data_IF_153946348041
#
_entry.id   IF_153946348041
#
_cell.length_a   1.000
_cell.length_b   1.000
_cell.length_c   1.000
_cell.angle_alpha   90.00
_cell.angle_beta   90.00
_cell.angle_gamma   90.00
#
_symmetry.space_group_name_H-M   'P 1'
#
loop_
_entity.id
_entity.type
_entity.pdbx_description
1 polymer ?
#
# COMPACT_ATOMS: atom_id res chain seq x y z
N UNK A 1 16.67 37.34 -29.34
CA UNK A 1 17.50 36.81 -28.65
C UNK A 1 17.31 36.72 -27.09
N UNK A 2 17.05 35.73 -26.72
CA UNK A 2 16.97 35.60 -25.08
C UNK A 2 18.06 35.36 -24.81
N UNK A 3 18.43 36.25 -23.24
CA UNK A 3 19.58 36.11 -22.31
C UNK A 3 19.42 34.84 -21.61
N UNK A 4 19.82 33.28 -21.86
CA UNK A 4 20.07 32.29 -20.62
C UNK A 4 20.03 32.77 -19.54
N UNK A 5 19.29 32.94 -18.41
CA UNK A 5 20.07 33.49 -17.07
C UNK A 5 20.24 32.26 -16.47
N UNK A 6 21.67 31.74 -15.92
CA UNK A 6 22.19 31.10 -14.74
C UNK A 6 22.69 29.75 -15.32
N UNK A 7 23.52 29.45 -16.02
CA UNK A 7 24.46 28.37 -16.74
C UNK A 7 25.47 28.83 -16.51
N UNK A 8 26.49 27.94 -15.54
CA UNK A 8 27.89 28.34 -16.02
C UNK A 8 28.39 28.23 -17.44
N UNK A 9 28.61 29.41 -17.92
CA UNK A 9 29.28 29.46 -19.17
C UNK A 9 30.67 28.99 -18.74
N UNK A 10 31.45 27.66 -19.14
CA UNK A 10 32.97 27.25 -19.22
C UNK A 10 33.69 28.24 -19.96
N UNK A 11 34.84 28.81 -20.04
CA UNK A 11 35.34 29.15 -21.14
C UNK A 11 35.48 28.71 -22.56
N UNK A 12 34.93 27.90 -22.57
CA UNK A 12 35.12 26.98 -24.09
C UNK A 12 33.60 26.32 -24.42
N UNK A 13 32.81 27.38 -24.24
CA UNK A 13 31.26 27.19 -24.52
C UNK A 13 30.25 26.22 -24.60
N UNK A 14 30.77 25.15 -23.33
CA UNK A 14 30.03 24.29 -22.65
C UNK A 14 28.98 24.35 -21.72
N UNK A 15 27.85 23.84 -22.06
CA UNK A 15 27.05 24.25 -21.17
C UNK A 15 26.35 23.22 -20.33
N UNK A 16 25.96 23.25 -18.74
CA UNK A 16 25.20 23.20 -18.46
C UNK A 16 23.84 22.51 -18.79
N UNK A 17 23.20 21.62 -18.11
CA UNK A 17 21.40 21.77 -18.49
C UNK A 17 20.41 23.07 -17.94
N UNK A 18 19.71 23.50 -18.59
CA UNK A 18 18.73 23.93 -17.81
C UNK A 18 18.15 23.70 -16.81
N UNK A 19 17.57 23.81 -15.25
CA UNK A 19 16.94 23.62 -14.07
C UNK A 19 15.84 22.72 -14.35
N UNK A 20 15.28 21.28 -13.45
CA UNK A 20 14.07 20.89 -13.87
C UNK A 20 12.70 22.18 -13.33
N UNK A 21 11.54 21.52 -14.13
CA UNK A 21 10.68 22.20 -13.63
C UNK A 21 9.78 21.21 -13.11
N UNK A 22 8.15 22.08 -12.28
CA UNK A 22 7.42 21.27 -11.51
C UNK A 22 7.64 20.25 -10.60
N UNK A 23 8.52 20.72 -9.11
CA UNK A 23 9.15 20.13 -8.80
C UNK A 23 7.78 20.08 -7.91
N UNK A 24 7.66 18.90 -7.12
CA UNK A 24 6.61 18.42 -6.50
C UNK A 24 6.86 17.10 -5.34
N UNK A 25 6.62 17.06 -4.05
CA UNK A 25 6.72 16.02 -2.92
C UNK A 25 5.84 15.32 -2.45
N UNK A 26 5.93 13.73 -2.78
CA UNK A 26 5.01 12.62 -2.01
C UNK A 26 5.25 12.24 -1.15
N UNK A 27 4.68 12.38 0.36
CA UNK A 27 5.55 12.12 1.55
C UNK A 27 5.11 10.75 2.07
N UNK A 28 6.09 9.84 2.60
CA UNK A 28 6.17 9.02 3.17
C UNK A 28 6.86 8.57 4.82
N UNK A 29 7.09 8.02 5.08
CA UNK A 29 7.82 7.75 6.42
C UNK A 29 9.09 7.64 6.48
N UNK A 30 9.46 8.98 7.26
CA UNK A 30 10.50 9.27 7.16
C UNK A 30 11.36 9.53 5.72
N UNK A 31 10.64 9.93 4.71
CA UNK A 31 10.62 9.91 3.36
C UNK A 31 10.04 10.88 2.33
N UNK A 32 10.51 11.15 1.42
CA UNK A 32 9.97 11.87 0.27
C UNK A 32 9.99 11.62 -1.14
N UNK A 33 9.07 11.44 -1.88
CA UNK A 33 9.41 11.00 -3.41
C UNK A 33 9.35 12.22 -4.07
N UNK A 34 10.02 12.67 -5.00
CA UNK A 34 10.14 14.46 -5.48
C UNK A 34 10.24 14.07 -6.84
N UNK A 35 9.03 14.22 -7.12
CA UNK A 35 9.16 14.43 -9.04
C UNK A 35 9.42 15.89 -9.54
N UNK A 36 9.61 15.75 -10.32
CA UNK A 36 10.12 16.84 -11.39
C UNK A 36 10.03 16.24 -12.66
N UNK A 37 9.82 17.77 -13.85
CA UNK A 37 9.71 18.00 -15.08
C UNK A 37 11.46 17.56 -15.44
N UNK A 38 12.18 17.14 -16.63
CA UNK A 38 13.21 16.90 -17.02
C UNK A 38 13.35 18.09 -17.92
N UNK A 39 14.33 18.92 -18.01
CA UNK A 39 14.35 20.41 -18.83
C UNK A 39 14.60 19.79 -19.79
N UNK A 40 14.05 20.53 -20.88
CA UNK A 40 14.37 20.44 -22.22
C UNK A 40 15.47 20.44 -23.19
N UNK A 41 16.02 21.53 -22.52
CA UNK A 41 17.60 21.59 -22.89
C UNK A 41 18.57 21.18 -22.20
N UNK A 42 19.42 20.25 -22.41
CA UNK A 42 20.02 19.77 -22.07
C UNK A 42 21.34 19.94 -21.81
N UNK A 43 21.88 21.25 -22.39
CA UNK A 43 23.18 22.23 -22.50
C UNK A 43 23.77 21.64 -23.44
N UNK A 44 25.67 21.43 -23.49
CA UNK A 44 26.42 20.93 -24.78
C UNK A 44 26.31 19.19 -24.50
N UNK A 45 25.76 18.59 -23.33
CA UNK A 45 25.86 17.20 -23.49
C UNK A 45 24.32 16.49 -22.98
N UNK A 46 24.39 14.93 -23.09
CA UNK A 46 23.36 14.63 -22.46
C UNK A 46 23.41 14.95 -21.19
N UNK A 47 21.95 15.00 -20.46
CA UNK A 47 21.85 14.47 -19.11
C UNK A 47 22.31 13.45 -18.57
N UNK A 48 23.20 13.12 -17.44
CA UNK A 48 23.46 11.95 -16.95
C UNK A 48 22.69 11.76 -15.31
N UNK A 49 22.02 12.31 -14.95
CA UNK A 49 21.49 12.39 -13.66
C UNK A 49 21.04 13.44 -13.12
N UNK A 50 20.43 13.14 -11.85
CA UNK A 50 20.00 14.46 -11.05
C UNK A 50 20.16 14.66 -9.73
N UNK A 51 19.78 15.60 -8.93
CA UNK A 51 19.77 15.68 -7.37
C UNK A 51 18.90 15.91 -6.52
N UNK A 52 18.30 15.84 -6.01
CA UNK A 52 17.46 16.16 -4.96
C UNK A 52 17.99 16.74 -4.13
N UNK A 53 17.49 17.82 -3.32
CA UNK A 53 17.97 18.26 -2.24
C UNK A 53 16.95 18.74 -1.16
N UNK A 54 17.12 18.86 0.43
CA UNK A 54 15.76 19.56 0.81
C UNK A 54 16.51 20.72 1.69
N UNK A 55 15.62 21.75 2.27
CA UNK A 55 16.10 23.43 2.44
C UNK A 55 17.16 22.68 4.03
N UNK A 56 16.59 21.75 4.78
CA UNK A 56 17.67 21.04 5.84
C UNK A 56 19.06 20.50 5.25
N UNK A 57 18.76 20.06 4.09
CA UNK A 57 20.43 19.56 3.59
C UNK A 57 20.32 18.06 3.09
N UNK A 58 19.36 17.61 3.28
CA UNK A 58 19.02 16.19 3.25
C UNK A 58 19.03 16.05 1.31
N UNK A 59 19.41 14.90 1.11
CA UNK A 59 19.24 14.51 -0.43
C UNK A 59 19.96 13.33 -1.08
N UNK A 60 19.63 13.27 -2.13
CA UNK A 60 19.29 11.79 -3.21
C UNK A 60 20.03 12.05 -4.38
N UNK A 61 20.63 11.30 -4.75
CA UNK A 61 20.93 10.92 -6.64
C UNK A 61 19.50 10.00 -7.50
N UNK A 62 19.55 10.28 -8.97
CA UNK A 62 18.71 9.63 -8.85
C UNK A 62 18.85 10.25 -11.09
N UNK A 63 18.59 8.52 -12.03
CA UNK A 63 18.66 8.41 -13.38
C UNK A 63 17.31 9.53 -14.07
N UNK A 64 16.28 9.31 -13.54
CA UNK A 64 14.99 9.68 -13.46
C UNK A 64 14.22 10.43 -12.32
N UNK A 65 13.05 10.68 -12.80
CA UNK A 65 12.01 11.69 -11.96
C UNK A 65 11.25 10.03 -11.47
N UNK A 66 10.58 9.81 -10.21
CA UNK A 66 10.82 10.48 -8.88
C UNK A 66 12.08 10.04 -8.27
N UNK A 67 12.91 10.72 -7.63
CA UNK A 67 14.07 10.70 -6.30
C UNK A 67 13.03 10.46 -5.00
N UNK A 68 13.82 9.51 -4.40
CA UNK A 68 13.47 9.15 -2.70
C UNK A 68 14.19 10.15 -2.37
N UNK A 69 14.48 11.13 -1.35
CA UNK A 69 14.99 11.51 -0.18
C UNK A 69 14.12 11.08 0.53
N UNK A 70 15.47 9.89 1.40
CA UNK A 70 15.28 9.24 2.88
C UNK A 70 15.90 10.09 4.24
N UNK A 71 15.32 9.46 5.58
CA UNK A 71 16.39 9.91 6.93
C UNK A 71 15.31 11.38 6.86
N UNK A 72 14.13 11.84 6.43
CA UNK A 72 13.62 12.81 7.30
C UNK A 72 12.92 12.68 8.36
N UNK A 73 13.00 13.63 9.22
CA UNK A 73 12.07 13.88 10.07
C UNK A 73 10.80 13.94 10.25
N UNK A 74 10.05 13.01 10.40
CA UNK A 74 8.56 13.20 10.53
C UNK A 74 8.10 14.10 11.03
N UNK A 75 6.60 14.98 10.65
CA UNK A 75 6.20 15.92 11.40
C UNK A 75 7.09 17.07 10.91
N UNK A 76 8.52 17.77 10.60
CA UNK A 76 8.76 18.55 10.60
C UNK A 76 8.69 18.81 8.96
N UNK A 77 8.93 20.19 8.50
CA UNK A 77 8.43 20.58 7.20
C UNK A 77 9.79 21.13 6.62
N UNK A 78 9.77 20.68 5.40
CA UNK A 78 10.99 21.10 3.92
C UNK A 78 10.22 21.33 2.91
N UNK A 79 11.47 21.83 2.32
CA UNK A 79 11.49 22.56 0.81
C UNK A 79 12.04 21.76 0.07
N UNK A 80 11.63 21.06 -1.22
CA UNK A 80 13.19 20.21 -2.13
C UNK A 80 13.03 21.19 -3.20
N UNK A 81 14.12 20.99 -3.52
CA UNK A 81 14.97 21.33 -5.02
C UNK A 81 15.41 20.25 -5.55
N UNK A 82 15.76 20.50 -6.99
CA UNK A 82 16.20 19.54 -7.76
C UNK A 82 17.08 20.54 -8.81
N UNK A 83 18.31 19.57 -8.98
CA UNK A 83 19.45 20.15 -10.39
C UNK A 83 19.82 18.69 -11.17
N UNK A 84 20.05 19.40 -12.60
CA UNK A 84 19.93 18.63 -13.52
C UNK A 84 21.64 18.62 -14.10
N UNK A 85 22.29 17.35 -13.93
CA UNK A 85 24.02 17.44 -14.50
C UNK A 85 24.02 16.73 -15.63
N UNK A 86 24.87 16.98 -16.59
CA UNK A 86 26.02 16.38 -17.72
C UNK A 86 27.04 16.38 -17.62
N UNK A 87 27.91 16.28 -18.83
CA UNK A 87 29.11 16.05 -18.68
C UNK A 87 29.93 17.04 -18.20
N UNK A 88 29.12 18.22 -18.55
CA UNK A 88 30.25 19.94 -18.33
C UNK A 88 29.62 20.26 -17.37
N UNK A 89 28.32 19.90 -16.48
CA UNK A 89 28.34 20.87 -15.24
C UNK A 89 26.57 20.41 -14.65
N UNK A 90 26.72 21.21 -13.61
CA UNK A 90 25.42 20.74 -13.08
C UNK A 90 24.58 22.67 -13.22
N UNK A 91 22.87 22.12 -13.24
CA UNK A 91 22.39 22.99 -13.66
C UNK A 91 22.27 24.56 -12.27
N UNK A 92 21.43 25.15 -12.91
CA UNK A 92 20.92 26.23 -11.23
C UNK A 92 19.58 25.39 -10.61
N UNK A 93 19.42 25.68 -9.32
CA UNK A 93 18.38 25.01 -8.69
C UNK A 93 16.72 25.53 -9.35
N UNK A 94 16.27 24.50 -9.27
CA UNK A 94 14.49 24.38 -9.26
C UNK A 94 14.07 25.41 -8.64
N UNK A 95 13.02 26.01 -9.34
CA UNK A 95 11.98 26.51 -8.29
C UNK A 95 12.12 25.65 -6.85
N UNK A 96 11.94 26.00 -5.93
CA UNK A 96 11.24 24.76 -4.31
C UNK A 96 9.93 24.28 -4.64
N UNK A 97 9.62 23.09 -4.02
CA UNK A 97 8.21 22.69 -3.89
C UNK A 97 8.03 23.01 -2.86
N UNK A 98 6.01 22.82 -3.20
CA UNK A 98 5.55 23.57 -2.11
C UNK A 98 5.91 22.84 -0.61
N UNK A 99 5.52 23.29 0.24
CA UNK A 99 6.43 23.08 1.62
C UNK A 99 5.48 21.43 1.72
N UNK A 100 5.95 20.46 2.67
CA UNK A 100 5.91 19.23 2.78
C UNK A 100 6.59 18.43 4.30
N UNK A 101 5.80 17.67 4.78
CA UNK A 101 6.28 17.12 6.15
C UNK A 101 6.09 15.43 6.06
N UNK A 102 7.13 15.00 5.99
CA UNK A 102 6.47 13.41 6.19
C UNK A 102 5.72 12.99 7.59
N UNK A 103 4.95 11.95 6.86
CA UNK A 103 4.36 11.43 7.99
C UNK A 103 4.67 9.73 8.45
N UNK A 104 4.12 9.43 9.74
CA UNK A 104 4.52 8.46 9.92
C UNK A 104 3.60 7.48 9.51
N UNK A 105 3.99 6.33 8.73
CA UNK A 105 3.28 5.50 8.07
C UNK A 105 2.31 4.28 9.59
N UNK A 106 0.88 4.88 9.73
CA UNK A 106 0.20 4.00 10.04
C UNK A 106 -0.35 3.05 9.70
N UNK A 107 -0.60 1.88 10.80
CA UNK A 107 -1.11 0.81 9.62
C UNK A 107 -2.54 0.59 10.80
N UNK A 108 -3.17 0.33 10.52
CA UNK A 108 -4.94 -0.48 10.87
C UNK A 108 -5.11 -1.64 10.81
N UNK A 109 -5.54 -2.70 11.82
CA UNK A 109 -6.05 -3.94 11.97
C UNK A 109 -7.44 -3.72 12.61
N UNK A 110 -8.43 -4.03 11.48
CA UNK A 110 -9.92 -3.68 12.05
C UNK A 110 -11.08 -4.82 11.95
N UNK A 111 -11.55 -5.27 12.91
CA UNK A 111 -12.69 -6.11 13.38
C UNK A 111 -12.09 -6.71 13.70
N UNK A 112 -12.68 -8.55 13.64
CA UNK A 112 -12.35 -9.95 13.30
C UNK A 112 -13.09 -10.67 14.44
N UNK A 113 -11.80 -11.69 15.03
CA UNK A 113 -12.62 -12.70 15.86
C UNK A 113 -11.50 -13.22 16.89
N UNK A 114 -11.94 -13.10 18.19
CA UNK A 114 -11.06 -13.51 18.99
C UNK A 114 -11.73 -14.12 19.86
N UNK A 115 -11.52 -15.69 19.80
CA UNK A 115 -12.01 -16.99 20.70
C UNK A 115 -13.43 -16.82 20.72
N UNK A 116 -13.82 -17.09 19.12
CA UNK A 116 -14.79 -17.21 18.38
C UNK A 116 -16.00 -15.90 18.55
N UNK A 117 -15.61 -14.96 19.26
CA UNK A 117 -16.77 -13.92 19.14
C UNK A 117 -15.85 -12.65 18.03
N UNK A 118 -17.12 -12.49 17.27
CA UNK A 118 -16.68 -11.33 16.34
C UNK A 118 -16.03 -9.66 17.58
N UNK A 119 -15.33 -9.16 17.30
CA UNK A 119 -15.14 -8.09 17.54
C UNK A 119 -15.00 -6.57 16.78
N UNK A 120 -15.22 -5.44 17.96
CA UNK A 120 -15.60 -4.27 16.89
C UNK A 120 -14.02 -3.71 16.96
N UNK A 121 -12.44 -4.13 17.44
CA UNK A 121 -11.72 -3.29 17.96
C UNK A 121 -10.94 -2.79 16.56
N UNK A 122 -10.28 -1.71 16.61
CA UNK A 122 -9.68 -0.61 15.95
C UNK A 122 -7.94 -1.12 16.00
N UNK A 123 -7.28 -1.70 15.96
CA UNK A 123 -5.94 -1.28 16.69
C UNK A 123 -5.08 -0.89 15.40
N UNK A 124 -3.76 -0.18 16.01
CA UNK A 124 -2.98 0.59 15.25
C UNK A 124 -1.20 0.51 15.59
N UNK A 125 -0.51 0.41 14.49
CA UNK A 125 1.09 0.21 14.66
C UNK A 125 1.51 1.54 13.92
N UNK A 126 2.70 1.77 14.29
CA UNK A 126 2.99 2.70 13.49
C UNK A 126 4.57 1.88 12.88
N UNK A 127 4.25 2.14 11.55
CA UNK A 127 5.34 0.83 10.88
C UNK A 127 6.36 0.67 10.24
N UNK A 128 6.69 1.85 10.42
CA UNK A 128 8.53 2.24 10.66
C UNK A 128 9.30 2.30 11.76
N UNK A 129 8.37 1.92 12.98
CA UNK A 129 9.08 1.35 14.91
C UNK A 129 8.37 0.01 14.89
N UNK A 130 9.35 -1.06 15.15
CA UNK A 130 8.74 -2.34 15.97
C UNK A 130 8.36 -2.01 16.89
N UNK A 131 6.95 -2.36 17.57
CA UNK A 131 6.51 -2.49 18.99
C UNK A 131 4.94 -3.09 19.10
N UNK A 132 4.58 -3.33 19.96
CA UNK A 132 3.04 -3.70 20.09
C UNK A 132 1.90 -2.91 19.22
N UNK A 133 0.97 -3.34 19.08
CA UNK A 133 -0.38 -2.99 18.79
C UNK A 133 -0.62 -1.84 20.00
N UNK A 134 -1.27 -0.65 19.43
CA UNK A 134 -2.11 0.16 20.73
C UNK A 134 -3.50 0.08 19.99
N UNK A 135 -4.25 0.53 21.19
CA UNK A 135 -5.60 0.44 20.67
C UNK A 135 -6.09 1.96 20.20
N UNK A 136 -7.20 2.15 18.95
CA UNK A 136 -7.40 3.20 18.30
C UNK A 136 -8.31 3.33 18.21
N UNK A 137 -9.96 2.79 18.71
CA UNK A 137 -11.02 3.07 18.71
C UNK A 137 -11.66 1.53 18.34
N UNK A 138 -13.58 1.35 17.94
CA UNK A 138 -13.98 1.08 17.84
C UNK A 138 -14.98 0.89 16.08
N UNK A 139 -15.10 -0.38 15.88
CA UNK A 139 -15.77 -0.24 14.68
C UNK A 139 -17.38 0.15 15.23
N UNK A 140 -18.48 0.61 14.26
CA UNK A 140 -19.58 0.72 14.75
C UNK A 140 -20.61 -0.58 15.37
N UNK A 141 -20.18 -1.81 15.01
CA UNK A 141 -20.35 -3.15 15.20
C UNK A 141 -19.44 -3.90 15.05
N UNK A 142 -19.57 -4.73 16.05
CA UNK A 142 -18.79 -5.86 16.06
C UNK A 142 -18.82 -7.08 14.92
N UNK A 143 -17.54 -6.96 14.04
CA UNK A 143 -17.79 -8.06 12.62
C UNK A 143 -16.09 -8.27 12.36
N UNK A 144 -16.37 -9.69 11.44
CA UNK A 144 -15.29 -10.51 10.95
C UNK A 144 -15.05 -10.52 9.24
N UNK A 145 -14.22 -11.06 9.15
CA UNK A 145 -13.99 -11.56 7.51
C UNK A 145 -14.33 -9.83 6.31
N UNK A 146 -13.94 -8.78 7.42
CA UNK A 146 -14.31 -7.57 6.68
C UNK A 146 -13.36 -7.22 5.16
N UNK A 147 -13.22 -6.07 4.45
CA UNK A 147 -12.32 -5.60 3.84
C UNK A 147 -12.01 -4.73 3.97
N UNK A 148 -10.46 -3.82 3.76
CA UNK A 148 -10.31 -2.87 4.61
C UNK A 148 -9.44 -2.38 3.23
N UNK A 149 -9.51 -0.36 2.77
CA UNK A 149 -8.77 -0.20 1.99
C UNK A 149 -8.35 1.20 2.73
N UNK A 150 -7.57 1.69 2.19
CA UNK A 150 -6.99 3.52 2.76
C UNK A 150 -6.72 4.52 1.79
N UNK A 151 -6.28 5.86 2.06
CA UNK A 151 -6.24 6.92 1.54
C UNK A 151 -4.94 7.25 2.30
N UNK A 152 -4.47 8.56 2.11
CA UNK A 152 -3.01 9.24 3.01
C UNK A 152 -4.06 9.76 4.39
N UNK A 153 -5.01 10.08 4.22
CA UNK A 153 -6.06 10.23 5.61
C UNK A 153 -7.03 9.54 6.22
N UNK A 154 -7.71 8.63 4.94
CA UNK A 154 -8.88 7.62 5.78
C UNK A 154 -8.16 6.12 5.77
N UNK A 155 -8.82 5.24 6.88
CA UNK A 155 -9.23 4.27 6.70
C UNK A 155 -10.51 3.92 6.50
N UNK A 156 -10.35 2.73 5.60
CA UNK A 156 -12.18 2.37 5.40
C UNK A 156 -12.13 0.64 5.40
N UNK A 157 -13.20 0.41 6.35
CA UNK A 157 -14.08 -1.24 5.83
C UNK A 157 -15.38 -1.17 5.68
N UNK A 158 -15.06 -2.58 4.61
CA UNK A 158 -16.46 -2.77 4.15
C UNK A 158 -16.80 -4.22 4.57
N UNK A 159 -17.97 -4.33 4.18
CA UNK A 159 -19.28 -5.96 4.30
C UNK A 159 -18.51 -6.48 5.69
N UNK A 160 -18.40 -8.05 5.78
CA UNK A 160 -18.57 -8.59 6.63
C UNK A 160 -19.25 -9.63 7.42
N UNK A 161 -18.92 -10.24 7.92
CA UNK A 161 -20.07 -11.28 8.91
C UNK A 161 -20.32 -10.36 10.55
N UNK A 162 -21.44 -10.34 11.15
CA UNK A 162 -21.95 -9.85 12.12
C UNK A 162 -22.32 -11.04 12.97
N UNK A 163 -21.89 -11.62 14.26
CA UNK A 163 -22.13 -12.69 15.04
C UNK A 163 -24.15 -12.97 14.92
N UNK A 164 -24.59 -12.16 15.04
CA UNK A 164 -26.13 -12.20 15.55
C UNK A 164 -27.48 -11.68 13.96
N UNK A 165 -26.37 -10.99 13.00
CA UNK A 165 -26.92 -10.79 11.42
C UNK A 165 -26.67 -11.34 10.41
N UNK A 166 -25.27 -12.00 10.37
CA UNK A 166 -24.86 -12.13 9.32
C UNK A 166 -24.26 -11.44 8.54
N UNK A 167 -24.50 -11.15 7.16
CA UNK A 167 -23.77 -10.43 6.65
C UNK A 167 -24.23 -9.53 5.77
N UNK A 168 -23.37 -8.38 6.46
CA UNK A 168 -23.39 -6.96 6.01
C UNK A 168 -23.17 -6.21 4.37
N UNK A 169 -23.14 -5.73 4.62
CA UNK A 169 -22.74 -4.58 3.39
C UNK A 169 -22.56 -3.35 3.61
N UNK A 170 -22.54 -2.91 5.20
CA UNK A 170 -21.98 -1.42 4.95
C UNK A 170 -20.68 -1.08 5.45
N UNK A 171 -20.08 -0.24 5.12
CA UNK A 171 -19.03 0.25 4.84
C UNK A 171 -18.57 1.43 6.04
N UNK A 172 -17.64 1.48 6.72
CA UNK A 172 -17.34 2.45 7.73
C UNK A 172 -15.73 2.67 7.27
N UNK A 173 -15.61 4.33 8.03
CA UNK A 173 -14.43 4.82 7.69
C UNK A 173 -13.92 5.84 9.22
N UNK A 174 -12.88 5.27 9.35
CA UNK A 174 -11.55 6.42 10.46
C UNK A 174 -10.90 7.72 9.67
N UNK A 175 -10.51 8.68 10.37
CA UNK A 175 -9.44 9.03 9.93
C UNK A 175 -8.03 9.00 10.91
N UNK A 176 -7.25 7.95 9.29
CA UNK A 176 -6.08 7.35 10.22
C UNK A 176 -5.11 7.88 10.82
N UNK A 177 -4.57 8.49 10.70
CA UNK A 177 -3.85 9.42 11.55
C UNK A 177 -4.37 9.84 13.17
N UNK A 178 -5.85 10.02 13.82
CA UNK A 178 -6.26 10.42 14.91
C UNK A 178 -7.52 9.16 15.39
N UNK A 179 -7.12 8.48 16.36
CA UNK A 179 -7.39 7.62 17.13
C UNK A 179 -9.22 7.82 17.42
N UNK A 180 -9.83 7.14 17.01
CA UNK A 180 -11.31 7.42 17.75
C UNK A 180 -12.16 6.04 16.77
N UNK A 181 -13.41 6.81 17.06
CA UNK A 181 -14.48 5.44 16.28
C UNK A 181 -14.57 5.61 15.07
N UNK A 182 -14.91 4.59 14.32
CA UNK A 182 -15.53 4.74 12.78
C UNK A 182 -17.04 5.30 13.06
N UNK A 183 -17.00 6.07 11.29
CA UNK A 183 -18.31 6.42 11.37
C UNK A 183 -18.83 5.56 10.00
N UNK A 184 -19.93 5.55 9.73
CA UNK A 184 -20.92 5.35 8.27
C UNK A 184 -20.08 5.95 7.12
N UNK A 185 -20.22 5.16 6.20
CA UNK A 185 -19.51 5.86 5.15
C UNK A 185 -20.55 5.49 4.05
N UNK A 186 -21.24 4.16 4.03
CA UNK A 186 -22.26 3.88 3.35
C UNK A 186 -22.06 2.09 2.86
N UNK A 187 -22.48 1.77 1.69
CA UNK A 187 -22.91 0.55 1.57
C UNK A 187 -22.55 -0.28 0.42
N UNK A 188 -21.76 -1.32 0.22
CA UNK A 188 -21.63 -2.33 -0.96
C UNK A 188 -22.31 -2.67 -2.00
N UNK A 189 -22.91 -2.83 -3.07
CA UNK A 189 -23.69 -3.44 -3.66
C UNK A 189 -24.30 -4.97 -3.12
N UNK A 190 -23.47 -5.49 -2.16
CA UNK A 190 -24.16 -6.97 -2.24
C UNK A 190 -23.55 -7.15 -0.81
N UNK A 191 -24.44 -7.64 0.73
CA UNK A 191 -24.42 -7.89 1.47
C UNK A 191 -23.00 -9.06 1.17
N UNK A 192 -21.67 -9.14 1.78
CA UNK A 192 -20.64 -10.55 1.77
C UNK A 192 -19.32 -10.02 3.05
N UNK A 193 -19.13 -11.42 2.71
CA UNK A 193 -17.93 -11.42 4.09
C UNK A 193 -16.77 -12.06 3.12
N UNK A 194 -15.35 -12.57 3.81
CA UNK A 194 -14.43 -12.68 2.87
C UNK A 194 -13.98 -12.35 1.83
N UNK A 195 -13.98 -10.86 1.53
CA UNK A 195 -13.60 -10.27 0.45
C UNK A 195 -12.43 -9.89 0.54
N UNK A 196 -11.69 -9.69 -0.04
CA UNK A 196 -10.52 -8.82 -0.40
C UNK A 196 -10.32 -7.24 -0.82
N UNK A 197 -9.56 -6.81 -0.41
CA UNK A 197 -9.65 -5.02 -0.53
C UNK A 197 -7.90 -4.71 -0.77
N UNK A 198 -8.07 -3.65 -1.72
CA UNK A 198 -6.88 -2.93 -2.00
C UNK A 198 -7.87 -1.72 -2.92
N UNK A 199 -6.21 -0.64 -3.40
CA UNK A 199 -6.84 0.15 -4.14
C UNK A 199 -5.37 1.46 -4.52
N UNK A 200 -5.74 2.70 -4.89
CA UNK A 200 -4.95 3.74 -4.62
C UNK A 200 -5.62 4.51 -3.89
N UNK A 201 -4.09 5.88 -3.68
CA UNK A 201 -4.65 6.84 -2.74
C UNK A 201 -6.43 7.41 -2.81
N UNK A 202 -6.98 7.49 -4.01
CA UNK A 202 -7.93 8.15 -4.20
C UNK A 202 -9.30 7.09 -4.43
N UNK A 203 -9.46 5.62 -4.89
CA UNK A 203 -10.02 4.68 -5.15
C UNK A 203 -10.10 3.07 -4.59
N UNK A 204 -10.86 2.68 -3.79
CA UNK A 204 -10.94 1.40 -2.69
C UNK A 204 -11.70 0.53 -3.57
N UNK A 205 -11.31 -0.88 -3.88
CA UNK A 205 -11.94 -1.74 -4.77
C UNK A 205 -11.94 -2.93 -3.05
N UNK A 206 -13.27 -3.44 -3.44
CA UNK A 206 -13.63 -4.46 -2.35
C UNK A 206 -14.17 -6.00 -3.70
N UNK A 207 -13.54 -6.70 -3.53
CA UNK A 207 -13.11 -7.92 -4.44
C UNK A 207 -13.81 -9.49 -3.96
N UNK A 208 -14.96 -9.59 -4.92
CA UNK A 208 -15.67 -11.02 -4.25
C UNK A 208 -16.18 -11.34 -3.15
N UNK A 209 -16.12 -12.31 -2.58
CA UNK A 209 -16.68 -12.54 -1.23
C UNK A 209 -16.73 -13.83 -1.30
N UNK A 210 -17.64 -14.49 -0.15
CA UNK A 210 -18.25 -15.52 -0.21
C UNK A 210 -19.21 -16.45 -0.84
N UNK A 211 -19.46 -17.61 -0.92
CA UNK A 211 -19.88 -18.51 -2.13
C UNK A 211 -19.51 -18.18 -3.43
N UNK A 212 -20.70 -17.85 -4.29
CA UNK A 212 -20.41 -17.50 -5.72
C UNK A 212 -20.15 -15.86 -6.30
N UNK A 213 -19.95 -15.57 -4.94
CA UNK A 213 -20.00 -13.72 -4.82
C UNK A 213 -18.66 -13.60 -5.75
N UNK A 214 -19.02 -12.91 -7.36
CA UNK A 214 -17.61 -12.52 -7.92
C UNK A 214 -17.32 -11.13 -8.06
N UNK A 215 -18.43 -10.24 -7.52
CA UNK A 215 -18.64 -9.12 -7.36
C UNK A 215 -17.32 -7.81 -7.08
N UNK A 216 -17.20 -6.98 -8.04
CA UNK A 216 -16.23 -6.48 -7.31
C UNK A 216 -16.65 -5.06 -7.47
N UNK A 217 -16.94 -4.39 -6.09
CA UNK A 217 -16.94 -2.66 -5.97
C UNK A 217 -16.05 -1.84 -5.59
N UNK A 218 -16.41 -0.19 -6.13
CA UNK A 218 -15.58 0.14 -5.67
C UNK A 218 -15.49 1.58 -5.21
N UNK A 219 -15.39 2.66 -4.56
CA UNK A 219 -15.46 3.43 -3.93
C UNK A 219 -14.43 4.81 -3.71
N UNK A 220 -14.65 5.97 -3.96
CA UNK A 220 -13.96 7.42 -4.17
C UNK A 220 -13.77 7.61 -2.65
N UNK A 221 -12.74 7.12 -2.21
CA UNK A 221 -12.17 6.83 -0.42
C UNK A 221 -12.56 8.72 0.08
N UNK A 222 -12.28 9.82 -0.13
CA UNK A 222 -12.20 11.00 0.51
C UNK A 222 -14.09 11.58 0.29
N UNK A 223 -14.94 10.69 -0.26
CA UNK A 223 -16.23 11.10 -0.22
C UNK A 223 -17.10 9.86 0.18
N UNK A 224 -17.77 10.14 1.00
CA UNK A 224 -18.80 8.96 1.73
C UNK A 224 -19.92 8.92 0.62
N UNK A 225 -20.17 7.71 0.89
CA UNK A 225 -21.85 7.35 -0.05
C UNK A 225 -21.59 6.12 -0.86
N UNK A 226 -22.59 5.28 -1.26
CA UNK A 226 -22.52 3.66 -1.36
C UNK A 226 -21.13 3.50 -2.52
N UNK A 227 -20.34 2.46 -2.75
CA UNK A 227 -20.43 1.75 -3.54
C UNK A 227 -20.52 1.45 -5.01
N UNK A 228 -19.81 1.76 -6.06
CA UNK A 228 -20.35 1.52 -7.49
C UNK A 228 -19.93 0.24 -7.83
N UNK A 229 -20.88 -0.67 -8.48
CA UNK A 229 -19.92 -1.73 -9.38
C UNK A 229 -18.63 -1.32 -10.38
N UNK A 230 -17.93 -2.25 -10.38
CA UNK A 230 -16.75 -1.73 -10.64
C UNK A 230 -16.63 -3.20 -11.97
N UNK A 231 -16.96 -4.87 -11.82
CA UNK A 231 -17.19 -5.47 -12.63
C UNK A 231 -16.89 -6.80 -12.19
N UNK A 232 -16.66 -8.03 -12.42
CA UNK A 232 -16.04 -9.25 -11.81
C UNK A 232 -15.04 -10.58 -11.86
N UNK A 233 -14.71 -10.75 -10.66
CA UNK A 233 -13.83 -11.39 -11.08
C UNK A 233 -14.44 -12.51 -11.61
N UNK A 234 -13.18 -13.09 -12.65
CA UNK A 234 -13.28 -14.06 -13.16
C UNK A 234 -13.72 -15.69 -12.95
N UNK A 235 -14.68 -16.36 -13.50
CA UNK A 235 -14.96 -17.64 -12.48
C UNK A 235 -14.78 -18.68 -12.66
N UNK A 236 -12.89 -18.36 -12.43
CA UNK A 236 -11.77 -19.25 -12.17
C UNK A 236 -11.12 -18.55 -11.42
N UNK A 237 -11.16 -17.42 -10.91
CA UNK A 237 -10.65 -16.53 -10.41
C UNK A 237 -10.21 -16.80 -8.57
N UNK A 238 -9.71 -16.06 -7.90
CA UNK A 238 -9.63 -16.03 -6.13
C UNK A 238 -11.12 -15.28 -6.01
N UNK A 239 -11.86 -15.68 -5.43
CA UNK A 239 -12.71 -14.87 -5.11
C UNK A 239 -13.41 -14.73 -3.48
N UNK A 240 -13.01 -15.73 -2.50
CA UNK A 240 -13.36 -15.76 -1.35
C UNK A 240 -11.93 -16.25 -0.87
N UNK A 241 -11.98 -15.65 0.77
CA UNK A 241 -10.40 -15.71 1.44
C UNK A 241 -9.36 -15.26 0.79
N UNK A 242 -9.50 -14.69 0.07
CA UNK A 242 -8.48 -13.93 -0.84
C UNK A 242 -7.71 -12.88 -0.02
N UNK A 243 -6.43 -12.37 -0.54
CA UNK A 243 -5.95 -11.05 -0.23
C UNK A 243 -5.18 -10.84 -1.51
N UNK A 244 -5.34 -8.82 -1.40
CA UNK A 244 -5.52 -8.28 -2.11
C UNK A 244 -4.06 -6.76 -2.15
N UNK A 245 -2.92 -6.82 -2.66
CA UNK A 245 -2.55 -5.92 -3.00
C UNK A 245 -2.20 -4.53 -4.03
N UNK A 246 -1.94 -3.46 -3.74
CA UNK A 246 -1.89 -2.38 -4.77
C UNK A 246 -1.09 -1.92 -5.40
N UNK A 247 -0.63 -1.61 -6.79
CA UNK A 247 -0.04 -0.49 -6.84
C UNK A 247 -1.16 0.79 -7.66
N UNK A 248 -0.62 1.88 -7.38
CA UNK A 248 -1.37 3.03 -7.99
C UNK A 248 -2.32 2.68 -8.73
N UNK A 249 -1.75 1.54 -9.67
CA UNK A 249 -2.48 1.63 -10.98
C UNK A 249 -3.19 0.00 -11.06
N UNK A 250 -2.66 -0.87 -10.35
CA UNK A 250 -3.02 -2.21 -10.33
C UNK A 250 -3.38 -2.67 -9.18
N UNK A 251 -4.02 -3.16 -8.69
CA UNK A 251 -4.77 -4.22 -7.68
C UNK A 251 -4.48 -5.81 -8.56
N UNK A 252 -3.66 -6.34 -7.46
CA UNK A 252 -3.22 -8.13 -7.48
C UNK A 252 -4.16 -8.54 -6.57
N UNK A 253 -4.91 -9.94 -6.97
CA UNK A 253 -6.00 -10.67 -5.75
C UNK A 253 -5.00 -12.01 -6.35
N UNK A 254 -5.50 -12.29 -4.88
CA UNK A 254 -4.71 -14.22 -4.26
C UNK A 254 -5.41 -14.85 -3.31
N UNK A 255 -6.01 -15.89 -3.56
CA UNK A 255 -6.38 -17.07 -2.50
C UNK A 255 -7.10 -18.01 -3.18
N UNK A 256 -8.21 -18.48 -2.28
CA UNK A 256 -9.15 -19.43 -2.30
C UNK A 256 -8.54 -20.69 -2.69
N UNK A 257 -7.90 -21.72 -2.00
CA UNK A 257 -7.22 -22.38 -2.44
C UNK A 257 -6.32 -22.57 -3.89
N UNK A 258 -5.91 -21.70 -4.35
CA UNK A 258 -6.21 -21.72 -5.68
C UNK A 258 -4.63 -21.26 -5.55
N UNK A 259 -3.90 -21.24 -6.66
CA UNK A 259 -2.37 -20.55 -6.73
C UNK A 259 -2.81 -19.14 -7.93
N UNK A 260 -3.62 -19.12 -8.47
CA UNK A 260 -4.03 -18.16 -9.43
C UNK A 260 -3.89 -16.90 -8.68
N UNK A 261 -3.65 -16.38 -9.37
CA UNK A 261 -3.32 -14.22 -9.21
C UNK A 261 -3.85 -13.72 -10.33
N UNK A 262 -4.67 -13.02 -10.05
CA UNK A 262 -5.88 -11.91 -11.10
C UNK A 262 -5.10 -10.73 -10.86
N UNK A 263 -5.97 -9.52 -11.68
CA UNK A 263 -5.31 -8.18 -11.24
C UNK A 263 -6.61 -7.87 -12.08
N UNK A 264 -6.80 -6.39 -11.56
CA UNK A 264 -7.26 -5.00 -12.58
C UNK A 264 -6.88 -3.92 -12.84
N UNK A 265 -6.77 -3.62 -13.76
CA UNK A 265 -6.65 -1.70 -13.72
C UNK A 265 -7.47 -0.63 -12.63
N UNK A 266 -6.90 -0.23 -11.69
CA UNK A 266 -7.55 0.52 -10.77
C UNK A 266 -8.92 1.60 -10.88
N UNK A 267 -7.93 2.55 -12.47
CA UNK A 267 -8.68 3.75 -12.88
C UNK A 267 -9.70 3.06 -14.17
N UNK A 268 -9.61 2.17 -14.15
CA UNK A 268 -10.93 1.42 -15.51
C UNK A 268 -12.05 0.28 -15.21
N UNK A 269 -12.87 0.37 -14.70
CA UNK A 269 -14.25 -0.63 -14.54
C UNK A 269 -13.44 -1.42 -15.54
N UNK A 270 -14.12 -2.88 -15.30
CA UNK A 270 -13.76 -4.12 -15.70
C UNK A 270 -13.27 -5.56 -15.16
N UNK A 271 -13.86 -6.48 -15.88
CA UNK A 271 -13.34 -7.48 -14.98
C UNK A 271 -11.77 -7.94 -14.60
N UNK A 272 -11.46 -8.70 -13.79
CA UNK A 272 -10.26 -9.44 -13.46
C UNK A 272 -9.62 -10.02 -14.89
N UNK A 273 -8.39 -9.73 -14.72
CA UNK A 273 -7.09 -10.72 -15.68
C UNK A 273 -6.59 -11.51 -15.42
N UNK A 274 -6.17 -12.62 -15.97
CA UNK A 274 -5.18 -13.41 -15.10
C UNK A 274 -3.62 -13.12 -15.21
N UNK A 275 -3.35 -12.95 -14.43
CA UNK A 275 -2.12 -12.64 -14.42
C UNK A 275 -1.06 -13.61 -13.84
N UNK A 276 -1.02 -14.43 -13.43
CA UNK A 276 0.19 -15.82 -13.19
C UNK A 276 -0.22 -16.64 -12.02
N UNK A 277 0.40 -17.41 -11.42
CA UNK A 277 0.63 -18.47 -10.37
C UNK A 277 1.52 -17.91 -9.30
N UNK A 278 0.69 -18.39 -7.97
CA UNK A 278 1.32 -18.16 -6.79
C UNK A 278 2.34 -19.66 -6.65
N UNK A 279 3.44 -19.57 -6.21
CA UNK A 279 4.15 -21.04 -5.50
C UNK A 279 3.59 -21.67 -4.84
N UNK A 280 2.76 -21.93 -3.99
CA UNK A 280 1.91 -22.36 -3.28
C UNK A 280 0.52 -22.00 -3.66
N UNK A 281 -0.56 -23.15 -3.45
CA UNK A 281 -2.04 -23.09 -3.03
C UNK A 281 -2.57 -23.00 -2.28
N UNK A 282 -3.16 -21.85 -1.49
CA UNK A 282 -3.41 -21.49 -0.03
C UNK A 282 -4.79 -20.32 -0.01
N UNK A 283 -5.46 -20.48 1.15
CA UNK A 283 -6.52 -19.57 1.56
C UNK A 283 -5.84 -18.76 2.87
N UNK A 284 -6.67 -17.50 2.74
CA UNK A 284 -6.78 -16.78 4.65
C UNK A 284 -5.33 -16.22 4.79
N UNK A 285 -4.45 -15.64 3.50
CA UNK A 285 -3.31 -15.23 3.09
C UNK A 285 -3.40 -14.01 3.50
N UNK A 286 -2.66 -13.55 3.80
CA UNK A 286 -2.18 -11.74 4.00
C UNK A 286 -1.73 -11.36 2.79
N UNK A 287 -1.85 -10.25 2.56
CA UNK A 287 -0.82 -9.19 1.19
C UNK A 287 -0.70 -8.23 1.82
N UNK A 288 0.70 -7.38 0.89
CA UNK A 288 0.68 -6.30 0.96
C UNK A 288 2.01 -5.83 0.01
N UNK A 289 2.35 -4.52 -0.30
CA UNK A 289 2.84 -3.98 -1.59
C UNK A 289 3.82 -2.79 -1.00
N UNK A 290 4.81 -2.81 -1.80
CA UNK A 290 5.16 -1.64 -2.48
C UNK A 290 4.91 -0.70 -3.82
N UNK A 291 4.96 0.09 -4.01
CA UNK A 291 4.18 0.56 -5.28
C UNK A 291 4.60 -0.30 -6.77
N UNK A 292 5.60 -0.84 -6.48
CA UNK A 292 6.32 -2.06 -8.08
C UNK A 292 6.27 -3.24 -7.50
N UNK A 293 6.11 -4.10 -5.89
CA UNK A 293 6.38 -5.01 -5.43
C UNK A 293 4.73 -5.62 -4.58
N UNK A 294 4.31 -6.89 -5.31
CA UNK A 294 3.74 -7.19 -4.44
C UNK A 294 3.40 -8.37 -3.79
N UNK A 295 3.55 -8.89 -2.62
CA UNK A 295 3.77 -10.18 -1.60
C UNK A 295 2.60 -10.40 -0.56
N UNK A 296 2.48 -11.70 -0.91
CA UNK A 296 1.48 -12.63 -0.24
C UNK A 296 2.12 -13.57 0.74
N UNK A 297 1.53 -13.71 1.56
CA UNK A 297 2.17 -14.48 2.79
C UNK A 297 1.14 -15.59 3.27
N UNK A 298 1.53 -16.29 4.63
CA UNK A 298 1.06 -17.26 4.67
C UNK A 298 0.02 -18.05 4.33
N UNK A 299 -1.52 -18.53 5.44
CA UNK A 299 -2.43 -19.26 4.91
C UNK A 299 -2.96 -20.62 5.79
N UNK A 300 -4.14 -21.24 5.10
CA UNK A 300 -4.34 -22.27 6.14
C UNK A 300 -3.84 -23.67 5.57
N UNK A 301 -3.15 -23.66 4.49
CA UNK A 301 -2.84 -25.03 4.25
C UNK A 301 -1.23 -25.46 4.26
N UNK A 302 -1.08 -26.76 3.67
CA UNK A 302 0.71 -26.66 3.71
C UNK A 302 1.30 -25.44 2.83
N UNK A 303 2.26 -25.11 3.86
CA UNK A 303 3.11 -24.52 3.57
C UNK A 303 2.66 -22.89 3.90
N UNK A 304 2.09 -22.97 5.26
CA UNK A 304 1.58 -21.76 5.36
C UNK A 304 2.68 -20.54 6.04
N UNK A 305 4.00 -20.90 6.31
CA UNK A 305 5.06 -20.24 6.62
C UNK A 305 5.28 -19.55 4.83
N UNK A 306 5.33 -19.78 3.97
CA UNK A 306 5.57 -19.28 2.46
C UNK A 306 5.52 -17.72 2.15
N UNK A 307 6.30 -16.84 1.72
CA UNK A 307 5.92 -15.69 1.41
C UNK A 307 6.42 -15.72 0.06
N UNK A 308 5.60 -15.38 -0.54
CA UNK A 308 5.60 -15.06 -1.92
C UNK A 308 5.63 -13.49 -2.65
N UNK A 309 6.37 -13.42 -3.67
CA UNK A 309 6.24 -11.97 -4.57
C UNK A 309 6.13 -11.92 -6.31
N UNK A 310 5.47 -10.77 -6.19
CA UNK A 310 5.22 -10.70 -7.88
C UNK A 310 5.86 -9.33 -7.81
N UNK A 311 5.89 -8.61 -9.70
CA UNK A 311 6.58 -7.67 -9.96
C UNK A 311 5.16 -7.07 -10.45
N UNK A 312 4.56 -5.93 -9.71
CA UNK A 312 2.96 -5.73 -10.06
C UNK A 312 2.64 -5.27 -11.42
N UNK A 313 3.38 -4.57 -12.32
CA UNK A 313 3.77 -3.99 -13.51
C UNK A 313 3.42 -4.77 -14.37
N UNK A 314 4.07 -6.72 -13.88
CA UNK A 314 4.28 -7.30 -15.51
C UNK A 314 3.96 -8.57 -14.47
N UNK A 315 2.60 -9.11 -15.70
CA UNK A 315 1.87 -10.55 -15.55
C UNK A 315 2.94 -11.77 -15.21
N UNK A 316 3.10 -12.34 -14.65
CA UNK A 316 3.99 -13.80 -14.63
C UNK A 316 3.93 -14.41 -13.15
N UNK A 317 3.94 -15.75 -12.88
CA UNK A 317 4.08 -16.20 -11.83
C UNK A 317 5.22 -15.62 -10.86
N UNK A 318 4.40 -15.94 -9.33
CA UNK A 318 5.53 -15.41 -8.20
C UNK A 318 6.69 -16.23 -8.22
N UNK A 319 7.44 -15.54 -7.19
CA UNK A 319 8.84 -15.92 -6.89
C UNK A 319 9.41 -16.31 -5.54
N UNK A 320 9.30 -17.46 -4.90
CA UNK A 320 9.83 -17.47 -3.55
C UNK A 320 10.63 -15.86 -2.98
N UNK A 321 10.05 -15.21 -1.38
CA UNK A 321 10.91 -14.71 -1.20
C UNK A 321 11.23 -15.13 -0.01
N UNK A 322 10.71 -16.18 1.03
CA UNK A 322 11.59 -16.32 2.22
C UNK A 322 10.30 -16.91 2.94
N UNK A 323 10.00 -17.09 4.58
CA UNK A 323 9.16 -17.14 5.65
C UNK A 323 8.73 -16.37 6.41
N UNK A 324 7.49 -16.40 6.73
CA UNK A 324 7.33 -16.04 8.38
C UNK A 324 8.01 -17.14 9.62
N UNK A 325 7.90 -16.52 10.61
CA UNK A 325 8.53 -17.25 11.36
C UNK A 325 7.55 -18.53 11.94
N UNK A 326 8.45 -19.48 12.22
CA UNK A 326 7.65 -20.92 12.16
C UNK A 326 6.75 -20.84 13.47
N UNK A 327 5.52 -20.13 13.35
CA UNK A 327 4.20 -20.11 14.67
C UNK A 327 3.29 -20.54 13.62
N UNK A 328 2.90 -21.89 14.40
CA UNK A 328 1.31 -22.56 14.03
C UNK A 328 0.70 -21.50 14.07
N UNK A 329 -0.26 -20.94 13.04
CA UNK A 329 -1.85 -20.20 12.98
C UNK A 329 -1.47 -18.84 12.63
N UNK A 330 -0.58 -19.28 11.08
CA UNK A 330 -0.49 -18.39 9.92
C UNK A 330 -1.78 -18.11 8.96
N UNK A 331 -3.31 -18.61 9.95
CA UNK A 331 -4.12 -18.41 8.84
C UNK A 331 -4.95 -17.29 9.16
N UNK A 332 -5.94 -17.01 7.90
CA UNK A 332 -6.66 -15.45 7.76
C UNK A 332 -5.50 -14.67 8.66
N UNK A 333 -4.38 -14.31 8.27
CA UNK A 333 -3.99 -13.30 8.56
C UNK A 333 -4.47 -11.84 8.08
N UNK A 334 -4.33 -10.66 8.59
CA UNK A 334 -4.14 -9.47 7.97
C UNK A 334 -2.51 -9.09 6.85
N UNK A 335 -2.55 -8.67 6.21
CA UNK A 335 -1.29 -7.27 5.67
C UNK A 335 -1.77 -6.13 5.45
N UNK A 336 -0.51 -5.24 5.77
CA UNK A 336 -0.75 -3.89 5.51
C UNK A 336 0.80 -3.34 5.18
N UNK A 337 1.05 -2.40 4.77
CA UNK A 337 2.32 -1.82 4.38
C UNK A 337 2.71 -0.31 4.61
N UNK A 338 4.31 0.53 4.61
CA UNK A 338 4.53 1.16 4.11
C UNK A 338 5.02 0.96 2.71
N UNK A 339 5.70 2.07 2.18
CA UNK A 339 6.32 1.72 0.94
C UNK A 339 7.96 1.24 0.83
N UNK A 340 8.43 0.67 1.95
CA UNK A 340 9.63 -0.54 2.05
C UNK A 340 9.24 -1.08 3.11
N UNK A 341 8.18 -1.32 3.96
CA UNK A 341 8.05 -2.29 4.58
C UNK A 341 6.68 -3.14 4.77
N UNK A 342 6.71 -4.08 4.60
CA UNK A 342 5.60 -5.06 4.74
C UNK A 342 5.37 -5.82 5.96
N UNK A 343 4.12 -5.63 6.58
CA UNK A 343 3.84 -6.41 8.02
C UNK A 343 2.60 -7.38 7.84
N UNK A 344 2.88 -8.55 8.24
CA UNK A 344 1.80 -9.50 8.46
C UNK A 344 1.24 -9.65 9.73
N UNK A 345 0.31 -9.74 10.04
CA UNK A 345 -0.13 -9.73 11.37
C UNK A 345 -1.32 -10.65 11.43
N UNK A 346 -1.55 -11.52 12.93
CA UNK A 346 -2.03 -12.51 13.81
C UNK A 346 -2.62 -13.76 13.11
N UNK A 347 -3.27 -13.60 12.66
CA UNK A 347 -4.00 -15.73 12.62
C UNK A 347 -4.81 -16.16 13.42
N UNK A 348 -4.99 -17.54 13.36
CA UNK A 348 -6.48 -18.15 13.95
C UNK A 348 -5.81 -18.11 15.61
N UNK A 349 -6.36 -17.34 16.81
CA UNK A 349 -5.96 -17.55 17.61
C UNK A 349 -3.82 -16.92 17.98
N UNK A 350 -3.39 -16.28 17.03
CA UNK A 350 -2.22 -15.77 17.26
C UNK A 350 -2.23 -14.20 17.28
N UNK A 351 -1.48 -13.47 17.80
CA UNK A 351 -1.59 -12.12 18.35
C UNK A 351 -0.15 -11.51 17.82
N UNK A 352 0.65 -12.52 17.09
CA UNK A 352 2.19 -11.77 16.54
C UNK A 352 1.55 -11.29 15.13
N UNK A 353 2.67 -10.07 15.45
CA UNK A 353 3.19 -9.04 13.91
C UNK A 353 4.17 -8.95 13.73
N UNK A 354 4.53 -9.75 12.12
CA UNK A 354 5.55 -9.73 11.76
C UNK A 354 6.12 -9.17 10.66
N UNK A 355 7.29 -8.52 10.37
CA UNK A 355 7.42 -7.63 9.15
C UNK A 355 8.28 -8.13 8.51
N UNK A 356 8.78 -7.67 6.84
CA UNK A 356 9.78 -7.62 6.13
C UNK A 356 10.27 -6.55 5.64
N UNK A 357 10.99 -6.47 4.77
CA UNK A 357 11.78 -5.11 4.06
C UNK A 357 11.28 -5.26 2.59
N UNK A 358 10.18 -5.23 1.90
CA UNK A 358 9.84 -5.50 0.73
C UNK A 358 10.63 -5.54 -0.59
N UNK A 359 11.95 -4.88 -0.38
CA UNK A 359 12.54 -4.41 -1.41
C UNK A 359 13.73 -5.85 -1.29
N UNK A 360 13.79 -6.29 -0.20
CA UNK A 360 14.77 -7.71 -0.35
C UNK A 360 14.31 -8.92 0.48
N UNK A 361 14.40 -9.84 -0.67
CA UNK A 361 13.75 -10.99 0.02
C UNK A 361 14.38 -11.84 1.04
N UNK A 362 13.70 -12.29 1.81
CA UNK A 362 14.42 -12.78 3.41
C UNK A 362 13.26 -13.41 4.14
N UNK A 363 13.46 -14.16 5.36
CA UNK A 363 12.36 -14.17 6.09
C UNK A 363 11.96 -13.41 7.09
N UNK A 364 10.68 -13.34 7.47
CA UNK A 364 10.07 -12.16 8.63
C UNK A 364 10.68 -11.84 9.65
N UNK A 365 10.48 -11.21 10.20
CA UNK A 365 11.03 -10.25 11.49
C UNK A 365 10.18 -10.21 12.89
N UNK A 366 9.82 -10.62 13.73
CA UNK A 366 9.51 -10.09 14.79
C UNK A 366 9.01 -8.78 14.71
N UNK A 367 8.16 -8.24 14.84
CA UNK A 367 7.77 -6.81 14.93
C UNK A 367 6.88 -6.34 16.10
N UNK A 368 6.46 -6.79 16.61
CA UNK A 368 5.80 -6.98 18.01
C UNK A 368 4.32 -7.52 18.24
N UNK A 369 3.40 -7.51 19.00
CA UNK A 369 1.95 -8.45 18.98
C UNK A 369 0.95 -7.26 18.90
N UNK A 370 0.00 -8.22 18.28
CA UNK A 370 -1.47 -7.27 18.68
C UNK A 370 -1.94 -7.39 20.01
N UNK A 371 -3.39 -6.85 20.55
CA UNK A 371 -3.70 -6.76 21.91
C UNK A 371 -4.25 -7.90 22.31
N UNK A 372 -4.93 -8.84 21.23
CA UNK A 372 -5.09 -10.12 21.74
C UNK A 372 -4.85 -11.29 20.40
N UNK A 373 -5.31 -12.58 20.41
CA UNK A 373 -4.87 -13.42 19.28
C UNK A 373 -6.02 -13.12 18.32
N UNK A 374 -5.95 -12.50 17.20
CA UNK A 374 -7.21 -12.05 16.28
C UNK A 374 -6.82 -12.70 15.21
N UNK A 375 -8.18 -13.43 14.77
CA UNK A 375 -8.05 -13.69 13.00
C UNK A 375 -9.03 -12.73 12.27
N UNK A 376 -9.28 -12.95 11.10
CA UNK A 376 -10.28 -12.86 9.82
C UNK A 376 -10.49 -11.52 10.26
N UNK A 377 -9.75 -10.63 10.47
CA UNK A 377 -9.67 -9.30 10.34
C UNK A 377 -9.06 -8.62 9.40
N UNK A 378 -9.34 -7.22 8.87
CA UNK A 378 -8.41 -6.59 7.77
C UNK A 378 -7.32 -5.69 7.86
N UNK A 379 -6.34 -5.46 7.24
CA UNK A 379 -5.11 -4.58 7.19
C UNK A 379 -5.21 -3.24 6.24
N UNK A 380 -5.12 -2.19 6.61
CA UNK A 380 -5.10 -0.86 5.96
C UNK A 380 -3.74 -0.28 6.17
N UNK A 381 -3.29 0.96 5.45
CA UNK A 381 -2.09 1.89 5.96
C UNK A 381 -2.32 3.11 5.07
N UNK A 382 -2.00 4.45 5.67
CA UNK A 382 -1.80 5.52 5.07
C UNK A 382 -0.64 5.59 3.87
N UNK A 383 0.07 4.59 3.84
CA UNK A 383 1.80 4.83 2.75
C UNK A 383 2.03 2.92 2.27
N UNK A 384 0.46 2.44 1.79
CA UNK A 384 0.98 1.44 1.01
C UNK A 384 1.02 1.78 -0.79
N UNK A 385 1.43 0.60 -1.02
CA UNK A 385 2.15 0.54 -2.42
C UNK A 385 0.95 1.11 -3.36
N UNK A 386 -0.12 1.47 -3.51
CA UNK A 386 -1.10 2.15 -4.07
C UNK A 386 -1.47 3.45 -3.59
N UNK A 387 -0.51 4.27 -2.33
CA UNK A 387 -0.47 5.61 -2.23
C UNK A 387 0.63 6.45 -2.97
N UNK A 388 1.78 5.74 -3.49
CA UNK A 388 3.19 6.19 -3.83
C UNK A 388 2.70 7.17 -5.24
#
# INVERSE_FOLDING_TARGET
MARRNGGFIGTDGLDAPDPPTGVTASVGSAEAAISFTVPSDAGTSAITGFVATTDAGDGATGSSSPITIGSLTNGTAYTARVYAINAYGTSAASIASSSFSPINARGLFMGGRVSNASVDVIQYITIGTTGNATDFGNLTAAKRTVGSVASSTRGVCGGGNKTDVGLVNEIEYVTILTTGNATDFGDLTVARHSLSSGGSNTRGLFVGGNGTINTIDYITIASVGNATDFGDVDSNGPNREAAACASPVRLVNSGENLSRIDYVTIATTGNTADFGDRTVQNNGIGACASATRGVFAGGEQSGSEVIDYITIASTGDATDFGNLTANSGNQFMAGLSSSTRGVFAGGYQNNVIEYITIASTGNATDFGDLLGGTGLFSGCSNNHGGIA
#
